data_IF_649722113927
#
_entry.id   IF_649722113927
#
_cell.length_a   1.000
_cell.length_b   1.000
_cell.length_c   1.000
_cell.angle_alpha   90.00
_cell.angle_beta   90.00
_cell.angle_gamma   90.00
#
_symmetry.space_group_name_H-M   'P 1'
#
loop_
_entity.id
_entity.type
_entity.pdbx_description
1 polymer ?
#
# COMPACT_ATOMS: atom_id res chain seq x y z
N UNK A 1 -13.05 -8.26 -19.36
CA UNK A 1 -11.54 -8.79 -19.84
C UNK A 1 -10.56 -9.16 -18.39
N UNK A 2 -9.66 -9.81 -18.69
CA UNK A 2 -9.12 -10.36 -17.38
C UNK A 2 -7.83 -9.46 -16.92
N UNK A 3 -7.97 -9.33 -15.20
CA UNK A 3 -6.83 -8.48 -14.29
C UNK A 3 -5.73 -8.81 -15.08
N UNK A 4 -4.54 -7.90 -15.12
CA UNK A 4 -3.23 -8.04 -15.58
C UNK A 4 -2.10 -8.00 -14.35
N UNK A 5 -1.25 -8.67 -13.88
CA UNK A 5 -0.44 -7.85 -12.93
C UNK A 5 0.29 -6.62 -13.46
N UNK A 6 0.12 -5.53 -12.76
CA UNK A 6 0.77 -4.62 -13.46
C UNK A 6 2.47 -4.69 -13.48
N UNK A 7 3.61 -4.07 -14.29
CA UNK A 7 4.78 -4.58 -14.01
C UNK A 7 4.95 -3.79 -12.50
N UNK A 8 6.01 -3.71 -12.24
CA UNK A 8 6.86 -2.73 -11.21
C UNK A 8 7.38 -1.63 -11.41
N UNK A 9 7.30 -0.47 -11.09
CA UNK A 9 7.49 0.96 -11.39
C UNK A 9 9.63 0.77 -11.37
N UNK A 10 9.95 0.00 -11.16
CA UNK A 10 11.50 -0.05 -11.07
C UNK A 10 12.22 -1.53 -11.25
N UNK A 11 13.37 -1.38 -11.62
CA UNK A 11 13.86 -2.70 -11.22
C UNK A 11 13.93 -3.52 -9.79
N UNK A 12 13.76 -5.36 -9.77
CA UNK A 12 13.82 -5.94 -8.58
C UNK A 12 14.72 -5.49 -7.74
N UNK A 13 16.27 -5.21 -7.75
CA UNK A 13 17.21 -4.62 -6.74
C UNK A 13 17.10 -2.96 -6.61
N UNK A 14 16.07 -2.27 -7.52
CA UNK A 14 16.32 -0.92 -7.35
C UNK A 14 16.00 -0.21 -5.88
N UNK A 15 15.38 -1.13 -4.73
CA UNK A 15 15.10 -0.88 -3.54
C UNK A 15 16.26 -1.14 -2.44
N UNK A 16 17.16 -1.95 -2.88
CA UNK A 16 18.34 -2.21 -2.48
C UNK A 16 18.88 -1.11 -1.71
N UNK A 17 19.53 -1.04 -0.12
CA UNK A 17 19.44 -2.71 0.31
C UNK A 17 18.18 -2.63 1.17
N UNK A 18 17.04 -1.70 1.08
CA UNK A 18 16.03 -1.40 1.93
C UNK A 18 15.14 -2.63 2.53
N UNK A 19 14.74 -3.16 1.28
CA UNK A 19 14.17 -4.34 0.40
C UNK A 19 15.01 -4.78 -0.34
N UNK A 20 15.28 -6.04 -0.66
CA UNK A 20 15.54 -7.21 -1.24
C UNK A 20 14.86 -7.17 -2.65
N UNK A 21 16.51 -7.73 -3.56
CA UNK A 21 15.64 -8.59 -4.66
C UNK A 21 14.48 -9.32 -4.59
N UNK A 22 15.15 -10.58 -3.42
CA UNK A 22 14.84 -11.64 -3.11
C UNK A 22 13.44 -11.14 -2.98
N UNK A 23 12.77 -10.16 -2.01
CA UNK A 23 11.70 -10.16 -1.60
C UNK A 23 10.82 -9.73 -2.46
N UNK A 24 11.21 -8.79 -3.33
CA UNK A 24 10.62 -8.24 -4.99
C UNK A 24 9.94 -9.61 -5.59
N UNK A 25 11.03 -10.33 -5.74
CA UNK A 25 10.29 -11.68 -6.16
C UNK A 25 9.69 -12.24 -6.07
N UNK A 26 9.78 -12.43 -4.64
CA UNK A 26 8.80 -13.33 -3.82
C UNK A 26 6.83 -12.56 -4.02
N UNK A 27 7.10 -11.08 -3.53
CA UNK A 27 6.35 -10.38 -2.98
C UNK A 27 5.40 -10.01 -4.62
N UNK A 28 6.22 -9.56 -5.12
CA UNK A 28 5.06 -9.15 -6.29
C UNK A 28 5.12 -10.32 -7.34
N UNK A 29 5.85 -11.23 -7.99
CA UNK A 29 6.20 -12.19 -8.82
C UNK A 29 5.10 -13.49 -8.25
N UNK A 30 5.00 -13.62 -6.91
CA UNK A 30 4.69 -15.19 -6.71
C UNK A 30 3.24 -14.15 -5.62
N UNK A 31 3.17 -13.63 -4.64
CA UNK A 31 2.43 -13.17 -3.82
C UNK A 31 1.21 -12.49 -4.33
N UNK A 32 1.59 -10.86 -5.11
CA UNK A 32 0.74 -10.27 -6.05
C UNK A 32 0.05 -10.72 -7.37
N UNK A 33 0.95 -11.39 -7.75
CA UNK A 33 0.67 -12.35 -9.18
C UNK A 33 -0.68 -13.49 -9.10
N UNK A 34 -0.24 -14.26 -8.07
CA UNK A 34 -1.22 -15.11 -7.07
C UNK A 34 -2.84 -14.72 -6.42
N UNK A 35 -2.58 -13.52 -6.32
CA UNK A 35 -4.33 -12.63 -6.39
C UNK A 35 -4.51 -12.16 -7.31
N UNK A 36 -3.66 -12.01 -8.54
CA UNK A 36 -4.25 -11.71 -9.96
C UNK A 36 -5.21 -12.83 -10.20
N UNK A 37 -4.21 -14.06 -10.58
CA UNK A 37 -4.48 -15.14 -11.05
C UNK A 37 -6.28 -15.54 -9.84
N UNK A 38 -6.43 -15.84 -8.90
CA UNK A 38 -6.93 -16.28 -8.29
C UNK A 38 -8.62 -15.49 -8.53
N UNK A 39 -8.39 -14.02 -8.54
CA UNK A 39 -9.61 -13.14 -8.70
C UNK A 39 -9.98 -13.22 -9.55
N UNK A 40 -8.84 -13.36 -10.94
CA UNK A 40 -9.48 -14.07 -12.40
C UNK A 40 -9.98 -15.39 -12.55
N UNK A 41 -9.66 -16.37 -11.42
CA UNK A 41 -10.66 -17.95 -11.42
C UNK A 41 -11.96 -17.34 -10.62
N UNK A 42 -12.59 -16.28 -9.75
CA UNK A 42 -12.97 -16.05 -8.74
C UNK A 42 -14.47 -14.91 -9.55
N UNK A 43 -14.03 -14.39 -10.03
CA UNK A 43 -14.61 -13.11 -11.28
C UNK A 43 -15.87 -13.80 -11.73
N UNK A 44 -15.51 -14.88 -13.17
CA UNK A 44 -16.17 -15.32 -13.81
C UNK A 44 -17.78 -15.74 -13.41
N UNK A 45 -18.63 -15.52 -14.21
CA UNK A 45 -19.53 -16.13 -14.08
C UNK A 45 -20.86 -15.33 -12.82
N UNK A 46 -20.08 -14.33 -12.22
CA UNK A 46 -20.50 -13.61 -11.31
C UNK A 46 -20.70 -12.13 -11.73
N UNK A 47 -21.68 -11.01 -11.04
CA UNK A 47 -22.09 -10.20 -11.03
C UNK A 47 -20.82 -8.86 -11.08
N UNK A 48 -19.61 -9.79 -11.00
CA UNK A 48 -18.34 -8.68 -10.81
C UNK A 48 -17.83 -8.92 -12.20
N UNK A 49 -18.20 -9.79 -13.20
CA UNK A 49 -17.77 -9.30 -14.40
C UNK A 49 -17.55 -8.10 -15.15
N UNK A 50 -16.53 -7.95 -15.78
CA UNK A 50 -16.50 -6.37 -16.41
C UNK A 50 -16.16 -5.05 -15.74
N UNK A 51 -16.66 -5.63 -14.27
CA UNK A 51 -16.53 -3.93 -13.54
C UNK A 51 -14.79 -3.94 -13.40
N UNK A 52 -14.76 -2.79 -12.98
CA UNK A 52 -13.16 -2.15 -12.48
C UNK A 52 -12.52 -3.06 -11.58
N UNK A 53 -11.14 -3.04 -11.23
CA UNK A 53 -10.87 -3.54 -10.15
C UNK A 53 -11.74 -2.87 -8.92
N UNK A 54 -11.68 -1.24 -8.87
CA UNK A 54 -12.09 -0.30 -7.52
C UNK A 54 -13.35 -0.80 -7.26
N UNK A 55 -14.50 -0.62 -8.43
CA UNK A 55 -15.83 -1.34 -8.49
C UNK A 55 -15.56 -2.62 -7.63
N UNK A 56 -15.09 -3.79 -8.18
CA UNK A 56 -15.23 -5.10 -7.06
C UNK A 56 -14.67 -4.20 -6.03
N UNK A 57 -12.92 -3.82 -5.39
CA UNK A 57 -13.10 -3.76 -4.16
C UNK A 57 -14.52 -3.04 -3.15
N UNK A 58 -14.69 -1.81 -3.98
CA UNK A 58 -16.06 -1.37 -3.40
C UNK A 58 -17.32 -2.00 -2.96
N UNK A 59 -17.67 -3.19 -4.06
CA UNK A 59 -18.90 -3.81 -4.03
C UNK A 59 -18.70 -5.72 -3.40
N UNK A 60 -17.32 -6.31 -3.45
CA UNK A 60 -17.63 -7.24 -3.36
C UNK A 60 -17.62 -7.57 -1.92
N UNK A 61 -17.19 -8.83 -1.42
CA UNK A 61 -17.25 -9.98 0.17
C UNK A 61 -16.51 -11.14 -0.41
N UNK A 62 -15.97 -11.28 0.99
CA UNK A 62 -14.98 -12.68 1.03
C UNK A 62 -14.19 -13.21 0.46
N UNK A 63 -14.09 -13.92 -0.93
CA UNK A 63 -12.85 -13.91 -1.48
C UNK A 63 -12.63 -13.38 -2.51
N UNK A 64 -13.36 -12.95 -3.52
CA UNK A 64 -13.38 -12.00 -4.27
C UNK A 64 -12.86 -10.98 -3.94
N UNK A 65 -13.44 -10.05 -2.96
CA UNK A 65 -12.79 -8.62 -2.21
C UNK A 65 -11.41 -8.94 -1.60
N UNK A 66 -11.33 -10.07 -1.21
CA UNK A 66 -9.82 -10.28 -0.98
C UNK A 66 -9.18 -10.75 -1.83
N UNK A 67 -9.07 -10.89 -2.72
CA UNK A 67 -8.03 -11.08 -3.99
C UNK A 67 -8.31 -9.84 -5.23
N UNK A 68 -9.39 -8.90 -4.98
CA UNK A 68 -9.34 -7.87 -5.66
C UNK A 68 -8.68 -6.63 -5.09
N UNK A 69 -8.99 -6.50 -3.47
CA UNK A 69 -8.29 -5.87 -2.73
C UNK A 69 -6.42 -5.79 -2.43
N UNK A 70 -6.43 -7.00 -2.61
CA UNK A 70 -4.88 -7.35 -2.13
C UNK A 70 -4.16 -6.76 -3.90
N UNK A 71 -5.09 -6.98 -4.84
CA UNK A 71 -4.48 -6.61 -6.13
C UNK A 71 -4.08 -4.83 -6.22
N UNK A 72 -5.09 -4.43 -5.62
CA UNK A 72 -5.15 -3.14 -5.68
C UNK A 72 -4.04 -2.64 -5.03
N UNK A 73 -3.88 -3.12 -3.62
CA UNK A 73 -3.46 -2.37 -2.40
C UNK A 73 -1.47 -3.15 -2.59
N UNK A 74 -1.15 -3.98 -3.34
CA UNK A 74 -0.01 -4.40 -3.69
C UNK A 74 0.57 -2.93 -5.39
N UNK A 75 -0.72 -3.15 -6.25
CA UNK A 75 -0.28 -1.96 -7.26
C UNK A 75 0.00 -0.78 -6.39
N UNK A 76 -0.73 -0.01 -5.72
CA UNK A 76 -0.49 1.04 -4.93
C UNK A 76 0.34 0.73 -4.03
N UNK A 77 0.95 -0.28 -3.48
CA UNK A 77 2.20 0.06 -2.52
C UNK A 77 3.44 -0.37 -3.55
N UNK A 78 3.74 -0.77 -4.52
CA UNK A 78 4.66 -0.69 -5.34
C UNK A 78 5.09 0.82 -6.14
N UNK A 79 4.05 1.65 -6.16
CA UNK A 79 4.28 2.94 -6.87
C UNK A 79 4.12 4.12 -5.29
N UNK A 80 3.99 3.49 -4.09
CA UNK A 80 4.50 4.18 -2.77
C UNK A 80 5.79 4.33 -2.47
N UNK A 81 6.36 3.45 -3.33
CA UNK A 81 8.11 3.33 -2.97
C UNK A 81 8.59 3.45 -4.13
N UNK A 82 10.19 3.90 -4.37
CA UNK A 82 11.01 4.78 -5.25
C UNK A 82 12.41 4.24 -5.20
N UNK A 83 13.68 4.20 -5.83
CA UNK A 83 14.73 4.13 -5.74
C UNK A 83 15.34 4.95 -4.90
N UNK A 84 14.61 6.62 -5.73
CA UNK A 84 15.07 7.53 -5.33
C UNK A 84 14.04 8.44 -4.47
N UNK A 85 13.61 7.27 -3.59
CA UNK A 85 12.64 7.81 -2.43
C UNK A 85 12.97 8.47 -1.08
N UNK A 86 12.49 8.59 -0.19
CA UNK A 86 12.73 8.81 1.11
C UNK A 86 12.74 10.54 0.96
N UNK A 87 13.36 10.76 2.61
CA UNK A 87 13.81 12.39 2.35
C UNK A 87 12.50 12.75 3.33
N UNK A 88 11.80 13.76 2.82
CA UNK A 88 10.67 14.80 3.01
C UNK A 88 9.79 15.23 1.88
N UNK A 89 8.23 15.09 2.15
CA UNK A 89 7.51 15.83 1.19
C UNK A 89 7.57 17.19 1.10
N UNK A 90 7.03 17.86 -0.17
CA UNK A 90 7.39 19.26 0.08
C UNK A 90 6.07 19.98 -0.56
N UNK A 91 5.91 21.20 -0.15
CA UNK A 91 4.62 21.78 -0.83
C UNK A 91 3.63 21.50 -0.24
N UNK A 92 2.37 21.81 -1.08
CA UNK A 92 0.88 21.64 -0.35
C UNK A 92 0.52 19.82 0.43
N UNK A 93 1.41 19.31 0.07
CA UNK A 93 1.78 17.55 0.69
C UNK A 93 2.29 18.22 2.32
N UNK A 94 2.84 18.80 1.91
CA UNK A 94 4.24 19.02 3.55
C UNK A 94 3.53 19.48 4.55
N UNK A 95 2.47 20.77 3.76
CA UNK A 95 2.07 21.85 4.89
C UNK A 95 0.42 21.08 5.43
N UNK A 96 -0.11 20.18 4.39
CA UNK A 96 -1.14 19.37 4.96
C UNK A 96 -0.83 18.32 6.43
N UNK A 97 0.33 17.61 5.72
CA UNK A 97 0.91 17.07 6.77
C UNK A 97 1.46 17.46 8.20
N UNK A 98 2.08 18.78 8.07
CA UNK A 98 2.41 19.76 9.47
C UNK A 98 0.95 20.30 10.26
N UNK A 99 -0.34 20.76 9.10
CA UNK A 99 -1.31 20.99 9.41
C UNK A 99 -1.88 20.10 10.58
N UNK A 100 -1.82 18.35 9.98
CA UNK A 100 -2.67 17.78 10.78
C UNK A 100 -1.54 16.75 12.35
N UNK A 101 -0.92 16.87 11.74
CA UNK A 101 0.16 16.23 12.73
C UNK A 101 1.15 16.76 13.42
N UNK A 102 0.93 18.20 12.95
CA UNK A 102 2.11 19.21 13.85
C UNK A 102 3.78 19.31 13.34
N UNK A 103 4.33 17.70 12.49
CA UNK A 103 5.15 17.93 12.17
C UNK A 103 5.53 16.60 11.79
N UNK A 104 5.93 16.83 10.44
CA UNK A 104 6.88 15.61 9.48
C UNK A 104 7.17 14.73 10.65
N UNK A 105 8.01 14.96 11.27
CA UNK A 105 8.46 13.66 12.48
C UNK A 105 7.86 13.43 13.37
N UNK A 106 6.76 14.03 13.80
CA UNK A 106 5.56 13.66 14.25
C UNK A 106 4.43 12.61 13.59
N UNK A 107 4.07 13.08 12.58
CA UNK A 107 3.48 11.99 11.26
C UNK A 107 4.41 11.04 11.02
N UNK A 108 5.64 10.82 10.80
CA UNK A 108 6.91 9.51 10.69
C UNK A 108 6.35 8.87 11.52
N UNK A 109 6.23 9.48 13.04
CA UNK A 109 6.48 8.68 14.26
C UNK A 109 4.85 7.89 14.56
N UNK A 110 4.15 8.56 14.21
CA UNK A 110 2.44 7.97 14.19
C UNK A 110 2.56 7.00 13.56
N UNK A 111 2.57 7.51 12.01
CA UNK A 111 2.27 6.31 11.03
C UNK A 111 3.21 5.16 10.70
N UNK A 112 4.19 4.94 12.22
CA UNK A 112 5.33 4.18 12.08
C UNK A 112 4.30 3.28 13.21
N UNK A 113 4.02 3.68 14.12
CA UNK A 113 3.28 3.02 14.93
C UNK A 113 2.46 2.37 14.91
N UNK A 114 1.14 3.16 13.46
CA UNK A 114 -0.20 2.30 13.23
C UNK A 114 0.45 1.59 13.00
N UNK A 115 1.28 1.17 11.81
CA UNK A 115 2.07 0.13 10.62
C UNK A 115 2.24 -1.16 11.76
N UNK A 116 3.33 -0.72 12.65
CA UNK A 116 3.87 -1.57 13.72
C UNK A 116 2.85 -2.33 14.47
N UNK A 117 2.04 -1.78 14.90
CA UNK A 117 0.80 -1.95 15.56
C UNK A 117 -0.53 -2.82 15.08
N UNK A 118 -0.31 -3.43 13.89
CA UNK A 118 -1.14 -3.85 12.83
C UNK A 118 -1.21 -5.25 13.62
N UNK A 119 -2.17 -5.34 14.45
CA UNK A 119 -1.64 -7.08 14.50
C UNK A 119 -2.49 -8.21 13.52
N UNK A 120 -1.20 -9.07 13.44
CA UNK A 120 -1.29 -9.95 12.53
C UNK A 120 -1.10 -9.31 11.14
N UNK A 121 -1.64 -10.13 10.01
CA UNK A 121 -1.83 -9.32 8.63
C UNK A 121 -2.45 -8.12 8.58
N UNK A 122 -1.94 -7.27 7.70
CA UNK A 122 -2.74 -5.83 7.12
C UNK A 122 -1.95 -4.78 6.55
N UNK A 123 -2.61 -3.84 6.41
CA UNK A 123 -1.77 -2.40 5.66
C UNK A 123 -1.63 -1.17 7.00
N UNK A 124 -0.61 -0.45 6.88
CA UNK A 124 -0.95 0.76 7.13
C UNK A 124 -1.02 2.11 6.52
N UNK A 125 -2.03 2.98 6.75
CA UNK A 125 -2.36 3.95 6.09
C UNK A 125 -1.92 5.75 6.34
N UNK A 126 -2.18 6.41 4.99
CA UNK A 126 -2.34 7.78 5.39
C UNK A 126 -3.09 7.94 4.15
N UNK A 127 -4.22 8.77 4.91
CA UNK A 127 -5.64 8.95 3.93
C UNK A 127 -5.94 10.27 3.43
N UNK A 128 -6.88 10.84 3.12
CA UNK A 128 -7.28 11.99 2.82
C UNK A 128 -8.72 11.68 3.24
N UNK A 129 -9.14 12.78 4.10
CA UNK A 129 -10.93 12.33 4.29
C UNK A 129 -11.73 13.34 3.05
N UNK A 130 -12.86 13.23 3.10
CA UNK A 130 -14.23 13.71 2.92
C UNK A 130 -14.00 15.14 2.79
N UNK A 131 -13.81 15.64 3.92
CA UNK A 131 -13.38 17.21 4.24
C UNK A 131 -12.04 17.57 3.98
N UNK A 132 -11.26 16.71 3.15
CA UNK A 132 -10.23 17.00 3.28
C UNK A 132 -8.75 16.90 3.91
N UNK A 133 -9.08 16.31 5.38
CA UNK A 133 -8.40 16.61 6.64
C UNK A 133 -7.33 15.20 6.30
N UNK A 134 -6.32 15.10 6.53
CA UNK A 134 -5.14 14.14 6.64
C UNK A 134 -5.35 13.21 7.61
N UNK A 135 -5.79 11.49 7.60
CA UNK A 135 -6.23 10.91 8.85
C UNK A 135 -4.81 9.64 8.78
N UNK A 136 -4.85 9.04 9.17
CA UNK A 136 -4.03 7.99 9.75
C UNK A 136 -4.85 6.88 9.82
N UNK A 137 -4.94 5.27 9.03
CA UNK A 137 -5.61 4.08 9.75
C UNK A 137 -4.55 3.01 9.33
N UNK A 138 -5.37 1.60 10.09
CA UNK A 138 -4.65 0.35 9.52
C UNK A 138 -6.10 -0.30 9.27
N UNK A 139 -5.62 -1.13 8.52
CA UNK A 139 -6.41 -2.61 8.03
C UNK A 139 -5.70 -3.83 8.24
N UNK A 140 -6.82 -4.84 8.38
CA UNK A 140 -6.50 -6.29 8.74
C UNK A 140 -6.99 -7.01 7.66
N UNK A 141 -6.19 -7.87 7.01
CA UNK A 141 -6.21 -8.98 6.05
C UNK A 141 -5.84 -8.04 4.70
N UNK A 142 -7.32 -8.02 3.54
CA UNK A 142 -7.26 -7.46 2.44
C UNK A 142 -7.73 -5.88 3.09
N UNK A 143 -8.17 -5.72 4.30
CA UNK A 143 -9.06 -3.96 4.04
C UNK A 143 -8.36 -3.22 3.34
N UNK A 144 -9.00 -2.09 2.65
CA UNK A 144 -8.86 -1.35 1.70
C UNK A 144 -9.54 0.20 2.14
N UNK A 145 -8.77 1.02 2.10
CA UNK A 145 -9.86 2.25 2.54
C UNK A 145 -10.85 2.94 1.17
N UNK A 146 -10.52 2.08 -0.05
CA UNK A 146 -11.60 2.52 -0.86
C UNK A 146 -12.75 1.85 -0.64
N UNK A 147 -12.88 1.28 0.63
CA UNK A 147 -14.50 0.84 1.02
C UNK A 147 -15.03 1.73 2.34
N UNK A 148 -14.23 2.83 2.76
CA UNK A 148 -14.56 3.91 3.86
C UNK A 148 -14.89 5.50 3.09
N UNK A 149 -14.54 5.07 1.59
CA UNK A 149 -14.79 6.18 0.57
C UNK A 149 -13.70 7.46 1.14
N UNK A 150 -12.82 6.53 2.07
CA UNK A 150 -11.36 7.54 1.69
C UNK A 150 -10.50 7.47 0.89
N UNK A 151 -9.62 8.61 0.66
CA UNK A 151 -8.80 8.32 -0.78
C UNK A 151 -7.16 8.33 -0.17
N UNK A 152 -6.89 6.88 -0.49
CA UNK A 152 -5.51 6.27 -0.18
C UNK A 152 -4.39 7.43 -0.50
N UNK A 153 -3.34 7.70 0.13
CA UNK A 153 -2.37 8.30 -0.09
C UNK A 153 -1.41 7.74 0.08
N UNK A 154 -0.77 7.15 0.93
CA UNK A 154 0.74 6.28 1.25
C UNK A 154 0.23 4.96 1.85
N UNK A 155 0.63 3.76 1.38
CA UNK A 155 0.91 2.39 2.06
C UNK A 155 1.62 1.62 2.64
N UNK A 156 2.05 1.05 3.66
CA UNK A 156 2.74 0.33 4.06
C UNK A 156 2.20 -0.94 4.18
N UNK A 157 2.90 -2.27 3.50
CA UNK A 157 2.40 -3.50 4.10
C UNK A 157 3.28 -4.10 5.02
N UNK A 158 2.51 -4.47 6.02
CA UNK A 158 3.04 -4.85 6.75
C UNK A 158 2.65 -6.83 6.96
N UNK A 159 1.55 -7.13 6.34
CA UNK A 159 2.37 -9.12 6.09
C UNK A 159 3.57 -9.51 6.50
N UNK A 160 3.90 -10.55 6.99
CA UNK A 160 5.37 -10.96 7.13
C UNK A 160 5.54 -11.35 5.92
N UNK A 161 5.32 -11.62 4.85
CA UNK A 161 5.85 -11.80 3.54
C UNK A 161 6.22 -10.50 2.94
N UNK A 162 5.95 -9.30 3.35
CA UNK A 162 6.77 -7.91 2.98
C UNK A 162 8.02 -7.63 3.82
N UNK A 163 8.40 -8.60 4.55
CA UNK A 163 9.77 -8.16 5.67
C UNK A 163 10.69 -9.09 5.49
N UNK A 164 9.83 -10.54 5.34
CA UNK A 164 10.29 -11.69 6.76
C UNK A 164 11.96 -12.15 6.17
N UNK A 165 11.90 -12.27 4.62
CA UNK A 165 13.00 -12.54 4.16
C UNK A 165 14.10 -11.62 4.69
N UNK A 166 13.92 -10.16 4.45
CA UNK A 166 15.20 -8.98 4.90
C UNK A 166 15.68 -8.88 6.54
N UNK A 167 14.14 -9.01 7.28
CA UNK A 167 14.12 -8.83 8.48
C UNK A 167 13.52 -9.93 9.76
N UNK A 168 13.10 -10.70 9.19
CA UNK A 168 12.41 -11.64 10.06
C UNK A 168 11.49 -11.06 10.83
N UNK A 169 11.40 -11.61 12.32
CA UNK A 169 10.63 -11.08 13.10
C UNK A 169 10.48 -9.38 13.58
N UNK A 170 11.26 -8.71 13.11
CA UNK A 170 11.71 -7.43 13.21
C UNK A 170 11.44 -6.48 12.65
N UNK A 171 10.09 -6.55 12.60
CA UNK A 171 8.80 -4.90 11.41
C UNK A 171 9.50 -3.96 12.08
N UNK A 172 9.45 -3.42 12.98
CA UNK A 172 10.08 -1.97 13.40
C UNK A 172 11.09 -1.61 12.23
N UNK A 173 12.36 -2.66 12.24
CA UNK A 173 13.29 -2.09 11.17
C UNK A 173 12.81 -2.09 9.82
N UNK A 174 12.23 -2.91 9.43
CA UNK A 174 11.38 -3.30 7.71
C UNK A 174 10.56 -1.44 7.96
N UNK A 175 9.90 -1.12 8.63
CA UNK A 175 8.96 -0.32 8.54
C UNK A 175 10.43 1.35 8.80
N UNK A 176 11.07 1.23 9.98
CA UNK A 176 12.07 2.06 9.51
C UNK A 176 13.29 2.05 8.17
N UNK A 177 13.48 1.16 7.78
CA UNK A 177 13.89 0.98 6.14
C UNK A 177 13.14 1.23 5.02
N UNK A 178 11.75 1.18 5.08
CA UNK A 178 10.78 1.82 4.23
C UNK A 178 10.38 3.27 3.81
N UNK A 179 10.52 4.18 5.23
CA UNK A 179 11.15 5.73 5.06
C UNK A 179 12.02 5.64 4.24
N UNK A 180 12.61 4.96 3.86
CA UNK A 180 13.95 5.87 2.95
C UNK A 180 13.46 5.34 1.44
N UNK A 181 12.25 4.65 1.22
CA UNK A 181 11.88 4.37 -0.05
C UNK A 181 10.56 5.36 -0.13
N UNK A 182 9.91 5.98 0.34
CA UNK A 182 8.92 6.77 0.24
C UNK A 182 8.60 7.57 -1.49
N UNK A 183 7.84 7.13 -2.07
CA UNK A 183 7.85 8.33 -2.95
C UNK A 183 6.41 9.28 -2.90
N UNK A 184 7.68 10.38 -2.40
CA UNK A 184 6.74 11.49 -2.59
C UNK A 184 5.84 12.11 -3.10
N UNK A 185 6.68 12.20 -4.55
CA UNK A 185 6.42 12.11 -5.53
C UNK A 185 4.33 11.75 -5.60
N UNK A 186 4.41 10.39 -5.95
CA UNK A 186 3.24 9.89 -6.17
C UNK A 186 2.41 9.98 -4.88
N UNK A 187 2.91 10.01 -3.53
CA UNK A 187 1.93 10.89 -2.36
C UNK A 187 1.22 12.11 -2.73
N UNK A 188 2.06 12.59 -3.29
CA UNK A 188 1.01 14.14 -3.71
C UNK A 188 0.50 14.66 -4.88
N UNK A 189 0.81 13.31 -5.91
CA UNK A 189 0.06 13.36 -6.81
C UNK A 189 -1.31 12.39 -6.66
N UNK A 190 -1.74 12.14 -5.30
CA UNK A 190 -3.04 11.21 -4.90
C UNK A 190 -3.59 12.20 -3.96
N UNK A 191 -2.64 13.08 -3.27
CA UNK A 191 -3.31 13.84 -2.64
C UNK A 191 -4.01 15.27 -3.51
N UNK A 192 -3.43 15.89 -4.54
CA UNK A 192 -3.54 17.05 -5.71
C UNK A 192 -4.82 16.13 -6.23
N UNK A 193 -5.18 15.07 -6.79
CA UNK A 193 -6.58 14.43 -6.95
C UNK A 193 -7.73 14.82 -6.62
#
# INVERSE_FOLDING_TARGET
MAFELPPLPYEKNALEPHISAETLEFHHDKHHNTYVVNLNNLVPGTEFEGKSLEEIVKTSSGGIFNNAAQVWNHTFYWNCLSPNGGGQPTGALADAINAAFGSFDKFKEEFSKVSIGTFGSGWGWLVKKADGSLALASTIGAGCPLTSGDTPLLTCDVWEHAYYIDYRNVRPKYVEAFWNLVNWDFVAQNYAA
#
